data_IF_283319289440
#
_entry.id   IF_283319289440
#
_cell.length_a   1.000
_cell.length_b   1.000
_cell.length_c   1.000
_cell.angle_alpha   90.00
_cell.angle_beta   90.00
_cell.angle_gamma   90.00
#
_symmetry.space_group_name_H-M   'P 1'
#
loop_
_entity.id
_entity.type
_entity.pdbx_description
1 polymer ?
#
# COMPACT_ATOMS: atom_id res chain seq x y z
N UNK A 1 22.63 -46.95 -17.83
CA UNK A 1 22.89 -46.29 -16.76
C UNK A 1 23.50 -44.53 -17.16
N UNK A 2 24.55 -44.67 -17.78
CA UNK A 2 25.54 -43.18 -17.74
C UNK A 2 23.72 -42.08 -18.86
N UNK A 3 22.86 -42.76 -19.54
CA UNK A 3 21.82 -42.08 -19.81
C UNK A 3 20.64 -41.00 -18.99
N UNK A 4 20.61 -42.26 -17.86
CA UNK A 4 19.63 -41.64 -17.17
C UNK A 4 20.80 -40.52 -15.98
N UNK A 5 21.36 -40.55 -15.60
CA UNK A 5 22.85 -39.37 -14.92
C UNK A 5 22.40 -38.55 -15.95
N UNK A 6 23.02 -38.21 -17.18
CA UNK A 6 22.88 -37.10 -18.07
C UNK A 6 21.72 -36.50 -18.15
N UNK A 7 20.25 -37.31 -18.01
CA UNK A 7 18.91 -37.01 -18.01
C UNK A 7 18.81 -36.33 -16.75
N UNK A 8 19.08 -36.89 -15.75
CA UNK A 8 18.76 -36.19 -14.26
C UNK A 8 19.41 -34.99 -14.22
N UNK A 9 21.03 -34.98 -14.80
CA UNK A 9 21.83 -33.30 -14.28
C UNK A 9 20.89 -32.48 -15.50
N UNK A 10 20.35 -32.60 -17.04
CA UNK A 10 19.80 -31.54 -17.56
C UNK A 10 18.63 -31.58 -17.23
N UNK A 11 17.52 -32.15 -16.76
CA UNK A 11 15.96 -31.78 -15.66
C UNK A 11 16.59 -30.81 -14.86
N UNK A 12 17.88 -31.30 -13.34
CA UNK A 12 17.96 -29.98 -12.92
C UNK A 12 18.36 -28.75 -12.87
N UNK A 13 19.34 -29.00 -14.54
CA UNK A 13 19.61 -27.72 -15.14
C UNK A 13 18.42 -26.52 -15.70
N UNK A 14 17.79 -27.74 -16.09
CA UNK A 14 16.70 -27.01 -16.86
C UNK A 14 15.32 -26.69 -15.57
N UNK A 15 15.13 -27.13 -14.26
CA UNK A 15 14.62 -26.40 -13.09
C UNK A 15 15.33 -25.37 -12.71
N UNK A 16 16.36 -25.58 -12.32
CA UNK A 16 17.11 -24.60 -12.26
C UNK A 16 17.09 -23.44 -13.12
N UNK A 17 17.24 -23.49 -14.22
CA UNK A 17 17.05 -21.96 -15.09
C UNK A 17 15.49 -21.62 -14.71
N UNK A 18 14.64 -22.21 -15.42
CA UNK A 18 13.02 -22.25 -15.08
C UNK A 18 13.09 -21.74 -13.34
N UNK A 19 13.96 -22.25 -12.37
CA UNK A 19 13.43 -21.55 -11.44
C UNK A 19 13.95 -20.02 -10.99
N UNK A 20 14.87 -19.84 -11.94
CA UNK A 20 15.82 -18.18 -12.09
C UNK A 20 14.62 -17.23 -12.98
N UNK A 21 14.46 -17.80 -14.12
CA UNK A 21 13.56 -17.57 -15.00
C UNK A 21 12.05 -17.21 -14.19
N UNK A 22 11.81 -18.09 -13.98
CA UNK A 22 9.99 -17.26 -13.08
C UNK A 22 10.30 -16.71 -11.96
N UNK A 23 11.44 -16.33 -11.50
CA UNK A 23 11.99 -15.67 -9.98
C UNK A 23 12.04 -13.60 -11.18
N UNK A 24 13.19 -14.05 -11.76
CA UNK A 24 13.38 -12.74 -12.61
C UNK A 24 11.83 -12.09 -13.52
N UNK A 25 11.26 -13.04 -13.92
CA UNK A 25 9.95 -13.00 -15.06
C UNK A 25 8.78 -12.71 -13.61
N UNK A 26 9.10 -13.31 -12.97
CA UNK A 26 8.08 -13.30 -11.52
C UNK A 26 6.24 -13.47 -12.19
N UNK A 27 6.07 -14.47 -11.46
CA UNK A 27 4.29 -15.17 -11.56
C UNK A 27 3.45 -14.65 -12.11
N UNK A 28 3.53 -15.18 -13.33
CA UNK A 28 2.25 -15.10 -14.72
C UNK A 28 1.01 -14.78 -14.57
N UNK A 29 0.77 -13.74 -13.39
CA UNK A 29 -0.63 -12.94 -13.88
C UNK A 29 0.01 -11.14 -14.08
N UNK A 30 0.67 -10.86 -15.09
CA UNK A 30 0.98 -9.94 -16.39
C UNK A 30 -0.38 -9.96 -17.44
N UNK A 31 -1.28 -9.47 -17.21
CA UNK A 31 -2.37 -8.94 -17.85
C UNK A 31 -3.81 -9.16 -17.42
N UNK A 32 -4.55 -7.73 -17.69
CA UNK A 32 -3.99 -6.87 -18.73
C UNK A 32 -3.60 -5.80 -18.24
N UNK A 33 -2.85 -4.87 -18.86
CA UNK A 33 -2.09 -3.04 -19.21
C UNK A 33 -3.15 -2.36 -18.87
N UNK A 34 -4.40 -2.16 -17.71
CA UNK A 34 -4.66 -1.22 -17.35
C UNK A 34 -3.96 0.28 -17.39
N UNK A 35 -3.66 0.45 -18.71
CA UNK A 35 -4.17 2.22 -18.99
C UNK A 35 -3.24 3.42 -17.99
N UNK A 36 -1.96 3.83 -18.50
CA UNK A 36 -1.79 5.07 -17.73
C UNK A 36 -1.71 5.29 -16.39
N UNK A 37 -0.28 5.31 -15.94
CA UNK A 37 -0.38 7.13 -15.11
C UNK A 37 -1.09 7.21 -14.02
N UNK A 38 -2.24 6.32 -13.29
CA UNK A 38 -2.77 6.47 -12.60
C UNK A 38 -2.26 5.50 -11.44
N UNK A 39 -1.47 5.75 -10.37
CA UNK A 39 -0.95 5.40 -9.23
C UNK A 39 -2.14 5.43 -8.78
N UNK A 40 -2.67 4.67 -7.93
CA UNK A 40 -4.08 4.51 -7.15
C UNK A 40 -3.81 4.86 -5.70
N UNK A 41 -2.88 6.17 -5.98
CA UNK A 41 -3.13 6.51 -5.16
C UNK A 41 -4.06 7.81 -5.01
N UNK A 42 -5.34 7.34 -4.58
CA UNK A 42 -6.35 8.28 -4.53
C UNK A 42 -6.17 8.39 -2.93
N UNK A 43 -5.48 9.54 -2.79
CA UNK A 43 -5.13 9.86 -1.42
C UNK A 43 -6.35 10.84 -1.54
N UNK A 44 -7.04 11.40 -0.91
CA UNK A 44 -8.56 12.52 -1.15
C UNK A 44 -7.56 13.57 -1.40
N UNK A 45 -8.21 14.23 -2.34
CA UNK A 45 -7.80 16.00 -2.68
C UNK A 45 -7.53 16.66 -1.20
N UNK A 46 -8.42 16.36 -0.15
CA UNK A 46 -8.81 17.10 1.25
C UNK A 46 -8.72 15.79 1.97
N UNK A 47 -8.88 16.41 3.46
CA UNK A 47 -9.24 15.79 4.29
C UNK A 47 -8.24 13.92 5.12
N UNK A 48 -7.27 13.78 4.34
CA UNK A 48 -6.59 12.55 4.37
C UNK A 48 -6.68 12.17 6.36
N UNK A 49 -7.33 10.99 6.10
CA UNK A 49 -6.78 10.08 7.21
C UNK A 49 -5.69 9.05 7.35
N UNK A 50 -5.50 8.78 8.83
CA UNK A 50 -4.56 7.11 9.43
C UNK A 50 -4.94 6.11 8.29
N UNK A 51 -6.46 5.58 8.07
CA UNK A 51 -6.92 4.42 7.30
C UNK A 51 -6.69 5.14 5.57
N UNK A 52 -6.42 6.15 5.24
CA UNK A 52 -6.09 6.24 3.73
C UNK A 52 -4.53 6.09 3.77
N UNK A 53 -3.81 6.37 4.54
CA UNK A 53 -2.26 6.59 4.71
C UNK A 53 -1.70 5.22 4.57
N UNK A 54 -2.74 4.25 5.46
CA UNK A 54 -2.40 2.43 5.26
C UNK A 54 -2.81 1.71 4.14
N UNK A 55 -3.77 2.58 3.57
CA UNK A 55 -4.23 1.68 2.47
C UNK A 55 -3.54 2.27 1.21
N UNK A 56 -2.21 2.71 1.20
CA UNK A 56 -1.62 3.07 0.02
C UNK A 56 -0.91 2.22 -0.93
N UNK A 57 -0.57 1.13 -1.84
CA UNK A 57 0.17 0.40 -2.69
C UNK A 57 1.62 1.16 -2.89
N UNK A 58 2.37 1.06 -3.39
CA UNK A 58 3.88 1.30 -4.24
C UNK A 58 3.88 -0.01 -4.58
N UNK A 59 4.61 0.54 -5.78
CA UNK A 59 5.19 -0.40 -6.84
C UNK A 59 6.83 -0.96 -6.38
N UNK A 60 7.26 -2.13 -6.36
CA UNK A 60 8.63 -2.38 -5.92
C UNK A 60 9.36 -2.47 -7.11
N UNK A 61 10.78 -1.50 -6.80
CA UNK A 61 11.89 -1.54 -8.19
C UNK A 61 13.13 -2.07 -7.61
N UNK A 62 13.91 -2.87 -8.28
CA UNK A 62 15.11 -3.10 -8.38
C UNK A 62 16.27 -2.31 -7.57
N UNK A 63 16.04 -0.67 -7.37
CA UNK A 63 16.79 -0.28 -6.46
C UNK A 63 15.53 0.92 -5.83
N UNK A 64 15.07 0.67 -4.62
CA UNK A 64 14.35 1.31 -4.38
C UNK A 64 14.65 1.37 -2.52
N UNK A 65 14.06 2.08 -1.79
CA UNK A 65 14.14 2.15 -0.10
C UNK A 65 13.38 0.84 0.00
N UNK A 66 14.18 0.30 1.39
CA UNK A 66 13.70 -0.97 1.97
C UNK A 66 11.85 -0.90 2.50
N UNK A 67 10.98 -2.00 2.11
CA UNK A 67 9.95 -1.98 2.15
C UNK A 67 9.52 -2.09 3.67
N UNK A 68 10.16 -2.34 4.80
CA UNK A 68 9.76 -2.59 5.94
C UNK A 68 9.97 -1.15 6.51
N UNK A 69 11.13 -0.53 6.07
CA UNK A 69 11.23 0.95 6.68
C UNK A 69 10.46 1.78 6.04
N UNK A 70 9.80 1.93 4.46
CA UNK A 70 8.62 3.01 4.35
C UNK A 70 7.52 2.30 5.02
N UNK A 71 6.80 0.74 5.58
CA UNK A 71 6.25 0.70 6.19
C UNK A 71 6.34 1.06 7.27
N UNK A 72 7.11 1.01 7.84
CA UNK A 72 7.28 1.67 9.44
C UNK A 72 7.41 2.87 9.22
N UNK A 73 7.68 4.22 8.40
CA UNK A 73 7.27 5.74 8.57
C UNK A 73 6.02 5.61 7.87
N UNK A 74 5.52 5.05 7.07
CA UNK A 74 3.97 5.16 6.93
C UNK A 74 3.11 5.08 8.00
N UNK A 75 3.31 3.95 8.53
CA UNK A 75 2.59 3.70 9.61
C UNK A 75 2.44 5.00 10.72
N UNK A 76 3.98 5.02 11.48
CA UNK A 76 3.99 6.30 11.68
C UNK A 76 3.42 7.67 11.62
N UNK A 77 3.37 7.95 10.25
CA UNK A 77 2.40 8.93 10.53
C UNK A 77 1.19 8.78 9.89
N UNK A 78 0.52 7.58 9.48
CA UNK A 78 -0.76 6.88 9.84
C UNK A 78 -1.64 7.28 11.19
N UNK A 79 -1.00 7.24 12.18
CA UNK A 79 -0.99 7.47 13.63
C UNK A 79 -1.01 9.07 14.10
N UNK A 80 -0.14 9.70 13.48
CA UNK A 80 -0.10 11.01 13.61
C UNK A 80 -0.96 11.79 13.02
N UNK A 81 -1.58 11.45 12.20
CA UNK A 81 -2.57 12.04 11.18
C UNK A 81 -3.97 12.06 12.07
N UNK A 82 -4.35 10.65 12.49
CA UNK A 82 -5.10 10.56 13.45
C UNK A 82 -5.26 11.28 14.74
N UNK A 83 -3.89 11.14 14.97
CA UNK A 83 -4.31 12.05 16.50
C UNK A 83 -4.38 13.61 15.68
N UNK A 84 -3.99 14.21 15.06
CA UNK A 84 -4.58 15.72 14.67
C UNK A 84 -5.60 15.45 13.99
N UNK A 85 -6.29 14.81 13.59
CA UNK A 85 -7.66 14.62 13.49
C UNK A 85 -8.86 14.54 14.67
N UNK A 86 -8.24 13.36 15.50
CA UNK A 86 -8.85 13.60 16.59
C UNK A 86 -9.16 15.21 17.68
N UNK A 87 -7.73 15.71 17.38
CA UNK A 87 -7.33 17.49 17.90
C UNK A 87 -8.37 18.28 17.34
N UNK A 88 -8.45 18.34 16.28
CA UNK A 88 -9.69 19.24 15.01
C UNK A 88 -11.03 18.81 15.18
N UNK A 89 -11.20 17.62 15.81
CA UNK A 89 -12.79 17.34 16.36
C UNK A 89 -13.05 17.89 17.39
N UNK A 90 -12.25 17.61 18.56
CA UNK A 90 -12.04 18.17 19.92
C UNK A 90 -12.42 19.80 20.07
N UNK A 91 -11.61 20.25 19.29
CA UNK A 91 -11.80 22.08 19.23
C UNK A 91 -13.11 22.65 18.17
N UNK A 92 -13.81 21.57 17.55
CA UNK A 92 -14.91 21.95 16.61
C UNK A 92 -15.93 21.43 17.50
N UNK A 93 -16.33 20.96 18.68
CA UNK A 93 -17.57 20.46 18.89
C UNK A 93 -18.00 21.35 20.54
N UNK A 94 -16.89 22.67 20.51
CA UNK A 94 -17.90 23.37 21.88
C UNK A 94 -18.52 24.75 21.14
N UNK A 95 -18.72 24.55 19.59
CA UNK A 95 -19.61 25.85 18.91
C UNK A 95 -20.78 25.23 18.89
N UNK A 96 -20.90 24.02 18.55
CA UNK A 96 -22.40 23.59 18.48
C UNK A 96 -23.22 22.98 19.37
N UNK A 97 -22.68 23.38 20.83
CA UNK A 97 -24.15 23.18 21.79
C UNK A 97 -24.21 24.94 22.44
N UNK A 98 -23.35 25.28 21.51
CA UNK A 98 -23.99 26.63 22.32
C UNK A 98 -25.00 27.78 22.01
N UNK A 99 -25.67 27.18 20.33
CA UNK A 99 -26.73 27.55 19.45
C UNK A 99 -27.89 27.54 19.63
N UNK A 100 -28.19 26.67 20.64
CA UNK A 100 -29.91 26.81 21.51
C UNK A 100 -30.07 26.93 22.94
N UNK A 101 -30.61 28.06 22.54
CA UNK A 101 -31.54 28.76 23.93
C UNK A 101 -31.89 30.41 23.86
N UNK A 102 -32.85 29.79 22.25
CA UNK A 102 -33.69 31.35 21.87
C UNK A 102 -34.72 31.69 20.70
N UNK A 103 -35.60 30.01 20.81
CA UNK A 103 -36.74 30.10 19.76
C UNK A 103 -37.67 29.34 20.06
N UNK A 104 -38.03 29.25 21.33
CA UNK A 104 -39.05 28.60 22.25
C UNK A 104 -39.94 29.70 23.05
N UNK A 105 -40.02 30.37 23.12
CA UNK A 105 -41.20 31.61 23.57
C UNK A 105 -41.75 32.63 22.53
N UNK A 106 -43.16 32.16 22.21
CA UNK A 106 -44.24 33.23 21.81
C UNK A 106 -45.23 32.15 21.89
#
# INVERSE_FOLDING_TARGET
MVIVLYALGLLAVAAVLYGVAALVFGRGDDTPPLETGATPTVLPAEDVAGADVRALRFQQVVRGYKPAEVDWALERLAREIDVLRARLTAEQEPVASATDPADEVD
#
